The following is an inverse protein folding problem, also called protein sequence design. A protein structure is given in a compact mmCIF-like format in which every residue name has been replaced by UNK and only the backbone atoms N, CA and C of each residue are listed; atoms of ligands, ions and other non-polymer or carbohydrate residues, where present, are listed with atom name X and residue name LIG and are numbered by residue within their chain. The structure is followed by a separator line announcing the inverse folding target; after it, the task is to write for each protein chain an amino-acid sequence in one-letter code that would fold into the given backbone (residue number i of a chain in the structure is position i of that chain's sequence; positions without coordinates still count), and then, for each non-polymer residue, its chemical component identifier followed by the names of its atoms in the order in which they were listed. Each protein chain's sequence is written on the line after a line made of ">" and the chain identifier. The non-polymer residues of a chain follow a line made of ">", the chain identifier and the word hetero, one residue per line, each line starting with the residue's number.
data_IF_318543629890
#
_entry.id   IF_318543629890
#
_cell.length_a   1.000
_cell.length_b   1.000
_cell.length_c   1.000
_cell.angle_alpha   90.00
_cell.angle_beta   90.00
_cell.angle_gamma   90.00
#
_symmetry.space_group_name_H-M   'P 1'
#
loop_
_entity.id
_entity.type
_entity.pdbx_description
1 polymer ?
#
# COMPACT_ATOMS: atom_id res chain seq x y z
N UNK A 1 17.98 1.24 1.31
CA UNK A 1 16.00 0.59 1.24
C UNK A 1 16.14 -0.27 2.72
N UNK A 2 16.78 -1.51 2.77
CA UNK A 2 16.56 -2.92 3.40
C UNK A 2 16.23 -2.00 4.70
N UNK A 3 17.42 -1.04 5.95
CA UNK A 3 17.24 -0.10 7.07
C UNK A 3 15.14 0.23 6.92
N UNK A 4 15.50 1.03 6.00
CA UNK A 4 13.55 1.81 6.20
C UNK A 4 12.44 0.77 5.87
N UNK A 5 12.72 -0.36 5.43
CA UNK A 5 11.72 -1.42 5.49
C UNK A 5 11.94 -2.03 6.41
N UNK A 6 12.91 -2.63 7.36
CA UNK A 6 12.90 -2.77 8.45
C UNK A 6 12.38 -2.19 10.00
N UNK A 7 12.98 -1.29 9.85
CA UNK A 7 12.34 0.06 10.43
C UNK A 7 10.21 0.18 10.11
N UNK A 8 10.02 0.16 9.11
CA UNK A 8 8.68 0.56 8.74
C UNK A 8 8.23 -0.82 8.81
N UNK A 9 8.21 -2.23 8.98
CA UNK A 9 7.97 -3.10 9.84
C UNK A 9 8.00 -3.99 10.99
N UNK A 10 8.89 -3.13 11.69
CA UNK A 10 9.27 -3.46 13.02
C UNK A 10 9.67 -4.75 12.87
N UNK A 11 10.53 -4.93 12.47
CA UNK A 11 11.72 -6.27 11.90
C UNK A 11 13.25 -5.62 12.23
N UNK A 12 13.91 -7.35 12.07
CA UNK A 12 15.32 -7.02 11.42
C UNK A 12 15.82 -6.20 10.51
N UNK A 13 16.77 -5.88 9.80
CA UNK A 13 17.72 -6.06 8.62
C UNK A 13 17.68 -7.15 7.85
N UNK A 14 17.73 -8.40 8.66
CA UNK A 14 17.96 -9.84 8.10
C UNK A 14 16.48 -10.01 7.94
N UNK A 15 15.84 -10.11 8.32
CA UNK A 15 14.70 -10.81 8.19
C UNK A 15 13.82 -9.55 6.66
N UNK A 16 14.38 -8.37 6.83
CA UNK A 16 13.57 -8.05 5.50
C UNK A 16 14.64 -7.88 4.64
N UNK A 17 15.44 -8.60 4.86
CA UNK A 17 16.34 -8.31 3.46
C UNK A 17 15.92 -9.06 2.35
N UNK A 18 15.33 -10.08 2.05
CA UNK A 18 14.93 -11.25 0.99
C UNK A 18 13.97 -10.27 0.41
N UNK A 19 12.46 -10.24 1.19
CA UNK A 19 11.74 -9.39 0.81
C UNK A 19 11.82 -8.62 0.24
N UNK A 20 12.42 -7.24 1.35
CA UNK A 20 13.02 -6.47 0.32
C UNK A 20 13.56 -6.17 -1.16
N UNK A 21 14.54 -6.81 -0.93
CA UNK A 21 15.13 -7.13 -2.23
C UNK A 21 14.00 -8.02 -3.66
N UNK A 22 13.65 -9.20 -3.07
CA UNK A 22 12.36 -9.00 -4.17
C UNK A 22 11.53 -8.11 -4.59
N UNK A 23 11.14 -7.67 -3.95
CA UNK A 23 10.20 -6.41 -4.37
C UNK A 23 10.52 -5.19 -4.84
N UNK A 24 12.23 -5.28 -4.63
CA UNK A 24 12.68 -3.77 -5.22
C UNK A 24 13.29 -4.85 -6.77
N UNK A 25 13.74 -6.01 -6.95
CA UNK A 25 14.00 -6.48 -8.38
C UNK A 25 12.35 -6.75 -9.29
N UNK A 26 11.65 -7.18 -8.65
CA UNK A 26 10.04 -7.18 -9.01
C UNK A 26 9.21 -6.12 -9.65
N UNK A 27 9.92 -4.38 -9.06
CA UNK A 27 9.15 -3.50 -8.93
C UNK A 27 9.78 -3.01 -10.49
N UNK A 28 8.82 -1.99 -11.66
CA UNK A 28 9.61 -1.30 -12.85
C UNK A 28 9.81 -0.69 -12.36
N UNK A 29 9.62 0.31 -10.92
CA UNK A 29 9.96 1.65 -11.01
C UNK A 29 10.02 2.09 -9.33
N UNK A 30 11.32 2.99 -9.26
CA UNK A 30 11.82 3.10 -7.64
C UNK A 30 11.01 4.98 -7.56
N UNK A 31 11.23 5.00 -6.27
CA UNK A 31 11.04 6.52 -5.78
C UNK A 31 11.62 6.87 -5.02
N UNK A 32 12.81 7.56 -5.07
CA UNK A 32 13.86 7.40 -3.87
C UNK A 32 13.73 8.98 -3.44
N UNK A 33 13.05 9.07 -1.61
CA UNK A 33 12.81 10.17 -1.08
C UNK A 33 14.54 10.81 -0.21
N UNK A 34 14.99 12.02 -0.15
CA UNK A 34 15.82 12.50 0.48
C UNK A 34 15.37 13.24 1.16
N UNK A 35 16.22 13.83 2.83
CA UNK A 35 16.21 14.80 3.38
C UNK A 35 17.37 15.14 3.63
N UNK A 36 18.22 15.89 3.25
CA UNK A 36 19.53 16.67 3.52
C UNK A 36 20.82 15.81 2.72
N UNK A 37 20.15 15.06 1.91
CA UNK A 37 21.56 14.13 1.01
C UNK A 37 21.47 12.81 1.80
N UNK A 38 20.13 12.52 2.53
CA UNK A 38 20.31 11.42 3.44
C UNK A 38 18.48 10.22 2.75
N UNK A 39 18.91 9.42 2.49
CA UNK A 39 17.61 8.59 2.35
C UNK A 39 16.78 8.71 3.49
N UNK A 40 15.11 8.97 2.77
CA UNK A 40 14.12 8.89 4.10
C UNK A 40 12.74 8.53 3.86
N UNK A 41 12.87 7.93 2.82
CA UNK A 41 11.99 6.64 2.41
C UNK A 41 12.14 6.42 0.84
N UNK A 42 11.29 5.25 0.44
CA UNK A 42 10.91 4.92 -0.94
C UNK A 42 9.61 4.69 -1.28
N UNK A 43 8.95 4.56 -2.61
CA UNK A 43 7.63 3.50 -2.77
C UNK A 43 8.57 3.00 -4.29
N UNK A 44 7.85 1.88 -4.25
CA UNK A 44 7.76 0.91 -5.21
C UNK A 44 6.85 0.84 -6.19
N UNK A 45 6.64 0.66 -7.56
CA UNK A 45 5.52 0.86 -8.51
C UNK A 45 6.08 -0.60 -9.33
N UNK A 46 4.73 -1.26 -9.87
CA UNK A 46 4.63 -1.89 -10.69
C UNK A 46 3.15 -1.91 -12.13
N UNK A 47 3.92 -1.82 -12.69
CA UNK A 47 2.36 -1.86 -13.99
C UNK A 47 1.67 -3.03 -13.46
N UNK A 48 0.28 -3.11 -13.77
CA UNK A 48 -0.93 -3.74 -13.72
C UNK A 48 -1.91 -3.81 -14.60
N UNK A 49 -3.02 -4.82 -14.47
CA UNK A 49 -4.16 -4.82 -15.24
C UNK A 49 -3.73 -4.14 -17.06
N UNK A 50 -3.09 -4.70 -17.80
CA UNK A 50 -2.49 -4.40 -18.73
C UNK A 50 -1.94 -2.23 -19.50
N UNK A 51 -1.43 -2.23 -18.53
CA UNK A 51 -0.97 -0.78 -17.88
C UNK A 51 -1.55 0.24 -17.86
N UNK A 52 -2.97 -0.10 -17.73
CA UNK A 52 -4.27 0.91 -17.37
C UNK A 52 -4.00 1.33 -15.64
N UNK A 53 -3.50 0.18 -14.93
CA UNK A 53 -3.43 0.84 -13.48
C UNK A 53 -1.85 0.31 -13.01
N UNK A 54 -1.00 1.04 -12.27
CA UNK A 54 -0.23 0.43 -11.38
C UNK A 54 -0.21 0.13 -9.64
N UNK A 55 0.50 -0.76 -9.81
CA UNK A 55 0.46 -0.95 -7.89
C UNK A 55 1.62 -0.32 -7.75
N UNK A 56 0.65 0.40 -6.05
CA UNK A 56 2.01 0.86 -5.02
C UNK A 56 2.43 -0.30 -4.54
N UNK A 57 3.35 -1.18 -4.63
CA UNK A 57 3.83 -2.19 -4.19
C UNK A 57 4.38 -2.62 -3.00
N UNK A 58 5.43 -1.47 -2.75
CA UNK A 58 5.55 -1.20 -1.20
C UNK A 58 5.85 0.27 -1.58
N UNK A 59 5.55 1.05 0.09
CA UNK A 59 6.12 2.38 0.64
C UNK A 59 6.78 2.08 2.03
N UNK A 60 8.00 2.80 2.33
CA UNK A 60 8.84 2.50 3.73
C UNK A 60 9.02 3.85 3.96
N UNK A 61 8.89 4.41 5.06
CA UNK A 61 9.53 6.03 5.25
C UNK A 61 9.79 5.90 6.74
N UNK A 62 11.08 6.54 6.67
CA UNK A 62 11.59 6.74 8.22
C UNK A 62 10.72 7.13 9.17
N UNK A 63 10.34 6.79 10.39
CA UNK A 63 9.19 7.02 11.57
C UNK A 63 9.14 8.58 11.98
N UNK A 64 10.54 9.01 11.78
CA UNK A 64 10.53 10.51 11.96
C UNK A 64 10.00 11.51 11.23
N UNK A 65 9.43 10.64 9.99
CA UNK A 65 9.39 11.56 8.63
C UNK A 65 7.88 11.13 8.72
N UNK A 66 7.28 10.36 8.93
CA UNK A 66 5.69 9.37 9.03
C UNK A 66 4.46 10.39 9.56
N UNK A 67 3.39 10.47 9.14
CA UNK A 67 2.59 11.62 9.82
C UNK A 67 3.02 13.33 8.65
N UNK A 68 3.99 13.37 8.03
CA UNK A 68 4.21 14.58 7.75
C UNK A 68 4.08 14.78 6.13
N UNK A 69 2.75 14.26 5.61
CA UNK A 69 2.79 14.07 4.22
C UNK A 69 4.30 13.89 3.23
N UNK A 70 5.11 13.18 3.78
CA UNK A 70 6.29 12.82 3.19
C UNK A 70 6.08 11.54 1.74
N UNK A 71 5.22 10.37 2.35
CA UNK A 71 4.55 9.65 1.53
C UNK A 71 3.50 9.88 0.17
N UNK A 72 3.13 10.98 1.17
CA UNK A 72 2.29 11.53 0.04
C UNK A 72 2.88 12.38 -1.49
N UNK A 73 3.86 13.06 -1.07
CA UNK A 73 4.75 13.81 -2.04
C UNK A 73 5.91 12.52 -2.87
N UNK A 74 5.67 11.42 -2.46
CA UNK A 74 6.96 10.33 -2.97
C UNK A 74 5.27 10.45 -4.23
N UNK A 75 4.35 9.81 -3.72
CA UNK A 75 3.40 9.60 -4.61
C UNK A 75 2.60 10.23 -5.53
N UNK A 76 2.54 11.53 -5.08
CA UNK A 76 2.31 12.93 -6.23
C UNK A 76 3.36 12.85 -7.27
N UNK A 77 4.88 13.04 -6.63
CA UNK A 77 5.51 12.67 -7.57
C UNK A 77 5.55 11.76 -8.65
N UNK A 78 5.51 10.64 -7.78
CA UNK A 78 5.24 9.03 -9.37
C UNK A 78 4.29 9.61 -10.42
N UNK A 79 3.12 9.83 -9.63
CA UNK A 79 2.18 10.07 -10.56
C UNK A 79 1.71 11.69 -11.61
N UNK A 80 2.42 12.78 -11.42
CA UNK A 80 2.78 13.83 -11.57
C UNK A 80 3.58 13.32 -12.92
N UNK A 81 4.97 12.22 -12.88
CA UNK A 81 5.61 11.70 -13.97
C UNK A 81 5.00 10.86 -14.84
N UNK A 82 4.55 10.18 -14.59
CA UNK A 82 4.08 8.77 -15.05
C UNK A 82 2.41 8.92 -15.24
N UNK A 83 1.42 9.46 -15.17
CA UNK A 83 0.03 9.88 -15.24
C UNK A 83 -0.80 8.81 -15.00
N UNK A 84 -0.72 7.25 -14.43
CA UNK A 84 -1.63 6.05 -14.44
C UNK A 84 -3.08 6.41 -14.24
N UNK A 85 -3.71 5.92 -15.17
CA UNK A 85 -5.35 6.30 -14.61
C UNK A 85 -5.87 5.83 -13.73
N UNK A 86 -5.06 4.95 -12.83
CA UNK A 86 -5.43 3.89 -11.74
C UNK A 86 -4.54 3.28 -10.82
N UNK A 87 -4.04 3.80 -9.43
CA UNK A 87 -3.80 3.92 -8.83
C UNK A 87 -3.98 2.23 -7.91
N UNK A 88 -3.39 1.06 -7.36
CA UNK A 88 -3.54 -0.15 -7.21
C UNK A 88 -2.71 -0.08 -5.56
N UNK A 89 -3.49 -0.99 -4.71
CA UNK A 89 -2.12 -1.51 -3.53
C UNK A 89 -2.64 -2.94 -2.70
N UNK A 90 -1.89 -3.56 -2.21
CA UNK A 90 -2.27 -4.82 -1.48
C UNK A 90 -1.73 -3.99 0.50
N UNK A 91 -2.61 -4.01 0.75
CA UNK A 91 -2.27 -3.52 2.22
C UNK A 91 -3.42 -4.01 3.63
N UNK A 92 -2.65 -3.89 4.60
CA UNK A 92 -3.30 -4.40 5.67
C UNK A 92 -3.09 -2.67 6.76
N UNK A 93 -2.22 -1.72 6.03
CA UNK A 93 -1.72 -0.62 6.69
C UNK A 93 -3.25 0.29 6.38
N UNK A 94 -3.23 1.38 7.45
CA UNK A 94 -4.66 2.42 7.34
C UNK A 94 -3.96 3.67 6.49
N UNK A 95 -2.62 3.91 6.74
CA UNK A 95 -1.99 4.77 6.17
C UNK A 95 -2.10 4.60 4.69
N UNK A 96 -1.58 3.51 4.66
CA UNK A 96 -1.70 3.37 2.86
C UNK A 96 -3.10 3.56 1.93
N UNK A 97 -4.44 3.38 2.94
CA UNK A 97 -5.92 3.18 2.68
C UNK A 97 -6.02 5.13 2.41
N UNK A 98 -5.33 5.51 3.70
CA UNK A 98 -5.01 7.32 3.85
C UNK A 98 -4.69 7.56 2.41
N UNK A 99 -3.00 7.49 2.38
CA UNK A 99 -2.47 7.70 1.06
C UNK A 99 -3.13 7.55 -0.73
N UNK A 100 -4.22 6.77 -0.66
CA UNK A 100 -4.49 5.78 -1.89
C UNK A 100 -5.84 7.23 -1.57
N UNK A 101 -6.68 7.24 -0.61
CA UNK A 101 -7.53 8.16 -0.36
C UNK A 101 -7.58 9.55 -0.76
N UNK A 102 -6.33 10.00 -1.05
CA UNK A 102 -6.39 11.60 -1.67
C UNK A 102 -6.66 11.61 -3.19
N UNK A 103 -6.71 10.41 -4.18
CA UNK A 103 -6.95 10.34 -4.99
C UNK A 103 -8.99 10.03 -5.45
N UNK A 104 -10.07 10.66 -5.49
CA UNK A 104 -11.23 10.58 -5.83
C UNK A 104 -12.25 9.69 -5.32
N UNK A 105 -11.16 9.17 -3.58
CA UNK A 105 -11.94 8.32 -3.08
C UNK A 105 -10.99 6.69 -3.25
N UNK A 106 -10.76 5.68 -2.54
CA UNK A 106 -10.61 4.82 -3.16
C UNK A 106 -11.72 3.48 -2.63
N UNK A 107 -11.81 2.30 -3.91
CA UNK A 107 -12.34 1.34 -3.18
C UNK A 107 -11.57 0.59 -1.89
N UNK A 108 -12.00 -0.09 -0.95
CA UNK A 108 -13.78 -0.20 -0.54
C UNK A 108 -14.65 0.79 -0.09
N UNK A 109 -13.94 1.76 0.02
CA UNK A 109 -14.27 2.72 0.79
C UNK A 109 -15.06 4.07 0.01
N UNK A 110 -14.80 3.97 -0.95
CA UNK A 110 -15.56 4.36 -2.10
C UNK A 110 -16.69 3.31 -3.16
N UNK A 111 -17.64 2.74 -2.65
CA UNK A 111 -18.42 1.88 -3.36
C UNK A 111 -18.19 1.83 -5.64
N UNK A 112 -17.63 2.45 -5.75
CA UNK A 112 -17.57 2.86 -7.13
C UNK A 112 -17.61 1.37 -7.95
N UNK A 113 -17.97 1.25 -9.18
CA UNK A 113 -18.14 -0.06 -9.73
C UNK A 113 -16.76 -0.24 -10.96
N UNK A 114 -16.23 1.13 -11.39
CA UNK A 114 -14.97 0.85 -11.79
C UNK A 114 -14.07 0.50 -11.00
N UNK A 115 -13.75 1.51 -10.06
CA UNK A 115 -12.66 1.02 -8.80
C UNK A 115 -13.04 -0.90 -8.58
N UNK A 116 -13.91 -0.84 -8.20
CA UNK A 116 -14.44 -2.43 -7.89
C UNK A 116 -14.03 -3.51 -9.14
N UNK A 117 -14.24 -3.51 -9.97
CA UNK A 117 -13.52 -3.90 -11.70
C UNK A 117 -11.92 -3.92 -11.52
N UNK A 118 -11.67 -2.87 -11.09
CA UNK A 118 -10.08 -2.60 -10.94
C UNK A 118 -9.44 -3.03 -9.89
N UNK A 119 -9.92 -3.53 -8.92
CA UNK A 119 -9.50 -4.21 -8.05
C UNK A 119 -9.89 -5.97 -7.77
N UNK A 120 -10.71 -6.23 -8.50
CA UNK A 120 -10.91 -6.86 -8.60
C UNK A 120 -9.96 -8.22 -9.89
N UNK A 121 -9.66 -7.00 -11.24
CA UNK A 121 -8.94 -7.30 -11.76
C UNK A 121 -7.67 -7.71 -11.22
N UNK A 122 -6.64 -7.26 -9.99
CA UNK A 122 -5.45 -7.64 -9.51
C UNK A 122 -5.49 -8.91 -8.72
N UNK A 123 -3.80 -9.76 -9.54
CA UNK A 123 -3.65 -10.64 -9.41
C UNK A 123 -3.72 -11.12 -7.86
N UNK A 124 -4.91 -12.78 -7.90
CA UNK A 124 -4.49 -13.17 -6.76
C UNK A 124 -5.49 -12.70 -5.71
N UNK A 125 -6.76 -11.55 -6.26
CA UNK A 125 -7.69 -10.68 -5.92
C UNK A 125 -8.67 -11.76 -5.47
N UNK A 126 -9.91 -11.74 -4.49
CA UNK A 126 -10.92 -12.78 -4.34
C UNK A 126 -12.52 -11.27 -3.40
N UNK A 127 -13.09 -11.19 -4.72
CA UNK A 127 -14.42 -10.62 -4.14
C UNK A 127 -15.03 -11.16 -3.06
N UNK A 128 -15.35 -10.84 -1.76
CA UNK A 128 -15.57 -11.37 -0.62
C UNK A 128 -17.03 -9.91 0.10
N UNK A 129 -18.27 -10.73 0.03
CA UNK A 129 -19.18 -9.39 0.54
C UNK A 129 -19.18 -8.00 -0.05
N UNK A 130 -18.98 -8.36 -0.76
CA UNK A 130 -18.37 -6.83 -2.02
C UNK A 130 -17.35 -5.93 -1.36
N UNK A 131 -16.24 -6.68 -0.63
CA UNK A 131 -14.71 -6.30 -1.31
C UNK A 131 -14.19 -7.10 -1.49
N UNK A 132 -13.20 -6.30 -2.02
CA UNK A 132 -11.76 -7.19 -2.47
C UNK A 132 -10.50 -7.57 -1.73
N UNK A 133 -10.03 -8.62 -1.42
CA UNK A 133 -9.24 -9.47 -1.07
C UNK A 133 -7.77 -10.00 -1.63
N UNK A 134 -6.84 -10.01 -1.05
CA UNK A 134 -5.38 -10.88 -1.10
C UNK A 134 -5.59 -12.18 -0.37
N UNK A 135 -6.07 -12.83 -0.43
CA UNK A 135 -6.00 -14.21 1.15
C UNK A 135 -4.51 -14.56 0.90
N UNK A 136 -4.36 -14.97 2.44
CA UNK A 136 -2.90 -15.33 2.08
C UNK A 136 -1.70 -14.76 1.62
N UNK A 137 -1.65 -13.00 1.52
CA UNK A 137 -0.74 -12.31 0.63
C UNK A 137 0.63 -12.45 1.54
N UNK A 138 0.39 -12.32 3.06
CA UNK A 138 1.47 -12.29 3.65
C UNK A 138 2.21 -13.66 4.49
N UNK A 139 0.88 -14.61 4.16
CA UNK A 139 1.41 -16.03 4.39
C UNK A 139 0.54 -16.46 5.85
N UNK A 140 0.67 -17.25 6.86
CA UNK A 140 0.10 -17.89 7.74
C UNK A 140 0.37 -16.54 9.22
N UNK A 141 1.74 -16.29 9.61
CA UNK A 141 2.00 -15.61 10.44
C UNK A 141 1.98 -13.72 9.69
N UNK A 142 1.23 -13.22 8.48
CA UNK A 142 1.78 -12.39 8.40
C UNK A 142 2.81 -11.73 7.93
N UNK A 143 2.35 -10.49 7.73
CA UNK A 143 3.94 -9.33 7.55
C UNK A 143 4.14 -8.44 8.94
N UNK A 144 3.23 -8.35 9.46
CA UNK A 144 3.26 -7.42 10.86
C UNK A 144 3.77 -8.10 12.25
N UNK A 145 3.44 -9.40 12.41
CA UNK A 145 3.15 -10.53 13.49
C UNK A 145 2.41 -9.14 14.64
N UNK A 146 3.02 -9.27 15.55
CA UNK A 146 2.53 -8.62 16.78
C UNK A 146 1.55 -6.90 16.74
N UNK A 147 2.84 -6.39 15.99
CA UNK A 147 2.81 -5.03 15.30
C UNK A 147 1.79 -4.43 14.29
N UNK A 148 0.60 -5.73 13.92
CA UNK A 148 0.01 -5.29 12.93
C UNK A 148 -1.07 -4.27 12.80
N UNK A 149 -0.51 -3.05 11.81
CA UNK A 149 -1.16 -2.08 11.46
C UNK A 149 -2.88 -2.32 11.82
N UNK A 150 -3.35 -3.02 11.13
CA UNK A 150 -4.97 -3.18 10.84
C UNK A 150 -5.08 -2.91 12.34
N UNK A 151 -4.81 -3.31 13.25
CA UNK A 151 -5.28 -2.68 14.55
C UNK A 151 -4.93 -1.29 14.55
N UNK A 152 -4.54 -0.32 14.02
CA UNK A 152 -4.45 1.23 14.49
C UNK A 152 -5.55 1.80 13.46
N UNK A 153 -6.19 2.97 14.41
CA UNK A 153 -7.11 3.73 14.03
C UNK A 153 -6.55 4.82 13.17
N UNK A 154 -7.28 4.99 11.90
CA UNK A 154 -7.09 6.05 10.90
C UNK A 154 -7.25 7.67 12.04
N UNK A 155 -6.73 8.66 11.77
CA UNK A 155 -6.77 9.97 13.13
C UNK A 155 -8.20 10.52 12.57
N UNK A 156 -8.76 10.55 14.29
CA UNK A 156 -10.75 11.12 14.62
C UNK A 156 -11.12 9.64 14.14
N UNK A 157 -10.41 8.40 13.80
CA UNK A 157 -11.72 7.10 13.81
C UNK A 157 -11.44 6.93 15.26
N UNK A 158 -13.06 6.14 15.80
CA UNK A 158 -12.71 5.20 17.30
C UNK A 158 -12.62 4.11 17.27
N UNK A 159 -12.56 3.82 15.85
CA UNK A 159 -12.85 2.25 15.97
C UNK A 159 -11.43 1.91 14.39
N UNK A 160 -10.59 0.78 14.61
CA UNK A 160 -9.47 0.77 13.72
C UNK A 160 -10.03 0.64 12.17
N UNK A 161 -9.76 1.12 11.15
CA UNK A 161 -10.24 0.91 10.33
C UNK A 161 -10.92 -0.04 9.27
N UNK A 162 -9.86 -1.00 9.41
CA UNK A 162 -9.30 -2.00 8.61
C UNK A 162 -10.35 -3.27 9.61
N UNK A 163 -10.88 -2.98 11.01
CA UNK A 163 -11.50 -3.96 11.65
C UNK A 163 -13.14 -3.80 11.24
N UNK A 164 -12.91 -2.93 10.24
CA UNK A 164 -14.47 -3.24 9.49
C UNK A 164 -14.47 -4.49 8.25
N UNK A 165 -13.48 -5.03 7.81
CA UNK A 165 -13.46 -5.35 6.86
C UNK A 165 -13.00 -7.45 7.44
N UNK A 166 -13.72 -8.13 7.34
CA UNK A 166 -13.96 -9.21 7.87
C UNK A 166 -12.92 -10.17 7.65
N UNK A 167 -11.86 -10.62 6.49
CA UNK A 167 -10.77 -11.46 6.47
C UNK A 167 -9.54 -10.43 6.65
N UNK A 168 -9.63 -9.51 7.10
CA UNK A 168 -8.57 -9.06 7.44
C UNK A 168 -8.22 -9.48 9.23
N UNK A 169 -9.24 -10.11 10.07
CA UNK A 169 -8.72 -10.65 10.99
C UNK A 169 -8.61 -11.74 10.60
N UNK A 170 -7.81 -12.31 9.59
CA UNK A 170 -6.54 -13.36 9.07
C UNK A 170 -5.63 -12.13 9.01
N UNK A 171 -4.17 -12.60 9.63
CA UNK A 171 -3.08 -11.94 9.41
C UNK A 171 -2.43 -12.56 8.35
N UNK A 172 -2.71 -13.15 7.51
CA UNK A 172 -2.03 -13.17 5.94
C UNK A 172 -2.96 -12.52 4.78
N UNK A 173 -4.09 -11.97 5.16
CA UNK A 173 -4.54 -11.46 4.47
C UNK A 173 -4.27 -10.15 3.79
N UNK A 174 -4.69 -9.29 2.79
CA UNK A 174 -4.59 -7.98 2.89
C UNK A 174 -5.79 -7.36 2.09
N UNK A 175 -6.08 -5.77 2.08
CA UNK A 175 -7.20 -5.51 1.53
C UNK A 175 -6.74 -5.32 0.02
N UNK A 176 -7.71 -5.49 -1.14
CA UNK A 176 -6.83 -4.68 -1.92
C UNK A 176 -7.21 -3.32 -2.46
N UNK A 177 -6.78 -2.37 -2.80
CA UNK A 177 -7.11 -0.65 -3.14
C UNK A 177 -7.21 -0.86 -4.51
N UNK A 178 -8.06 0.13 -5.16
CA UNK A 178 -7.91 1.06 -6.22
C UNK A 178 -8.67 2.03 -6.03
N UNK A 179 -7.72 3.16 -6.74
CA UNK A 179 -8.17 4.56 -6.73
C UNK A 179 -8.33 5.44 -8.11
N UNK A 180 -8.95 6.19 -8.36
CA UNK A 180 -9.12 6.56 -9.67
C UNK A 180 -7.95 8.44 -9.91
N UNK A 181 -6.80 8.00 -10.54
CA UNK A 181 -6.12 9.40 -10.63
C UNK A 181 -6.47 10.47 -11.58
N UNK A 182 -7.50 11.43 -11.29
CA UNK A 182 -7.37 12.65 -12.04
C UNK A 182 -6.77 13.28 -12.75
N UNK A 183 -6.52 13.04 -14.39
CA UNK A 183 -5.55 13.86 -14.98
C UNK A 183 -5.57 15.59 -15.12
N UNK A 184 -4.64 15.70 -14.40
CA UNK A 184 -4.59 17.63 -14.32
C UNK A 184 -4.38 18.15 -15.50
#
# INVERSE_FOLDING_TARGET
>A
MNRLASLGFEQTEAEMYQDTKDHVLDSDQIQLGYVNGELKGFALYSSCIGSLAVELVGIAIEPKYQGRGFGGRLLAHYVSGEQPDYLTAYTRNPSTVGLLNRYNGTFPLNRDEELALIAENMNGAELVDGVVYHIGRYGQDGLYGVNDPANRSLKGDNIPLMKRFSKLSDPGSALVLAAKVDQF
#
